data_IF_275167848143
#
_entry.id   IF_275167848143
#
_cell.length_a   1.000
_cell.length_b   1.000
_cell.length_c   1.000
_cell.angle_alpha   90.00
_cell.angle_beta   90.00
_cell.angle_gamma   90.00
#
_symmetry.space_group_name_H-M   'P 1'
#
loop_
_entity.id
_entity.type
_entity.pdbx_description
1 polymer ?
#
# COMPACT_ATOMS: atom_id res chain seq x y z
N UNK A 1 -27.82 4.09 -16.15
CA UNK A 1 -27.46 4.98 -14.81
C UNK A 1 -25.80 4.40 -14.62
N UNK A 2 -25.02 4.83 -15.36
CA UNK A 2 -23.26 4.77 -15.37
C UNK A 2 -23.16 5.39 -13.57
N UNK A 3 -22.78 4.13 -12.62
CA UNK A 3 -22.03 4.42 -11.64
C UNK A 3 -20.53 4.99 -11.56
N UNK A 4 -20.30 6.34 -12.22
CA UNK A 4 -19.50 7.01 -12.45
C UNK A 4 -18.81 7.55 -10.53
N UNK A 5 -17.17 7.17 -10.61
CA UNK A 5 -16.62 7.35 -9.44
C UNK A 5 -16.83 6.37 -8.19
N UNK A 6 -15.96 5.80 -8.62
CA UNK A 6 -15.10 4.61 -8.29
C UNK A 6 -13.73 5.61 -7.97
N UNK A 7 -13.89 6.78 -7.17
CA UNK A 7 -12.82 7.47 -6.48
C UNK A 7 -12.15 6.51 -5.35
N UNK A 8 -11.37 5.42 -6.22
CA UNK A 8 -11.02 3.81 -5.34
C UNK A 8 -9.71 4.42 -4.85
N UNK A 9 -9.49 4.26 -3.53
CA UNK A 9 -8.18 3.66 -2.95
C UNK A 9 -7.00 3.63 -3.49
N UNK A 10 -5.82 3.73 -3.08
CA UNK A 10 -4.45 3.75 -4.11
C UNK A 10 -4.60 3.09 -5.21
N UNK A 11 -4.54 3.08 -6.42
CA UNK A 11 -4.65 2.09 -7.69
C UNK A 11 -3.65 1.32 -7.23
N UNK A 12 -4.47 -0.15 -8.07
CA UNK A 12 -2.85 -1.20 -7.72
C UNK A 12 -1.69 -0.70 -8.88
N UNK A 13 -1.02 -1.52 -7.79
CA UNK A 13 0.73 -0.91 -9.18
C UNK A 13 1.62 -1.20 -8.23
N UNK A 14 2.81 -1.03 -8.89
CA UNK A 14 4.44 -1.50 -7.82
C UNK A 14 4.68 0.23 -7.52
N UNK A 15 5.28 0.22 -6.43
CA UNK A 15 5.78 1.28 -5.86
C UNK A 15 6.98 0.68 -5.53
N UNK A 16 7.60 2.21 -4.78
CA UNK A 16 9.39 2.37 -4.85
C UNK A 16 9.18 3.13 -4.06
N UNK A 17 9.99 2.91 -2.83
CA UNK A 17 10.79 4.00 -1.69
C UNK A 17 12.02 4.88 -2.16
N UNK A 18 11.66 5.79 -2.82
CA UNK A 18 12.65 6.56 -3.30
C UNK A 18 12.23 8.11 -4.22
N UNK A 19 13.05 8.99 -4.10
CA UNK A 19 12.74 10.18 -4.57
C UNK A 19 12.47 9.49 -6.55
N UNK A 20 13.08 8.65 -7.05
CA UNK A 20 12.86 8.55 -8.47
C UNK A 20 12.82 6.79 -9.07
N UNK A 21 11.91 6.30 -9.41
CA UNK A 21 12.40 4.78 -10.10
C UNK A 21 13.15 4.40 -10.85
N UNK A 22 13.98 3.15 -10.13
CA UNK A 22 15.09 2.47 -10.54
C UNK A 22 15.04 2.13 -11.71
N UNK A 23 16.34 2.53 -12.33
CA UNK A 23 16.81 2.41 -14.17
C UNK A 23 16.43 1.30 -14.43
N UNK A 24 16.74 0.77 -13.76
CA UNK A 24 17.06 -0.85 -14.65
C UNK A 24 15.51 -1.73 -14.12
N UNK A 25 14.55 -1.00 -13.89
CA UNK A 25 13.06 -1.82 -12.87
C UNK A 25 13.57 -2.18 -11.60
N UNK A 26 12.62 -2.83 -10.84
CA UNK A 26 12.43 -3.67 -10.21
C UNK A 26 11.03 -4.68 -9.92
N UNK A 27 11.52 -5.50 -9.07
CA UNK A 27 10.64 -6.67 -8.81
C UNK A 27 9.56 -6.62 -6.96
N UNK A 28 8.68 -6.72 -7.00
CA UNK A 28 7.77 -6.68 -5.61
C UNK A 28 8.67 -7.67 -4.62
N UNK A 29 8.44 -7.46 -3.16
CA UNK A 29 8.93 -8.36 -2.69
C UNK A 29 10.28 -7.80 -2.26
N UNK A 30 11.17 -6.53 -2.40
CA UNK A 30 12.25 -6.56 -2.02
C UNK A 30 12.28 -5.32 -1.14
N UNK A 31 13.17 -5.06 -0.15
CA UNK A 31 13.09 -4.06 1.06
C UNK A 31 12.30 -2.86 0.59
N UNK A 32 12.73 -2.18 -0.13
CA UNK A 32 12.53 -0.69 -0.74
C UNK A 32 10.79 -0.39 -1.96
N UNK A 33 10.43 -1.76 -1.87
CA UNK A 33 9.19 -2.28 -2.99
C UNK A 33 8.34 -2.19 -1.97
N UNK A 34 7.12 -1.82 -2.92
CA UNK A 34 5.81 -2.40 -2.43
C UNK A 34 4.95 -2.73 -3.57
N UNK A 35 3.93 -3.44 -3.50
CA UNK A 35 2.94 -3.87 -4.51
C UNK A 35 1.38 -4.12 -3.64
N UNK A 36 0.35 -3.00 -4.65
CA UNK A 36 -1.00 -3.22 -4.02
C UNK A 36 -1.14 -3.89 -5.31
N UNK A 37 -2.58 -4.93 -4.97
CA UNK A 37 -3.68 -5.48 -5.48
C UNK A 37 -4.90 -5.65 -5.05
N UNK A 38 -5.76 -4.81 -4.78
CA UNK A 38 -6.16 -4.91 -3.84
C UNK A 38 -6.93 -6.43 -3.76
N UNK A 39 -7.42 -6.96 -2.51
CA UNK A 39 -7.12 -6.57 -0.94
C UNK A 39 -5.72 -6.44 -0.62
N UNK A 40 -4.34 -7.30 -1.37
CA UNK A 40 -3.44 -7.61 -0.98
C UNK A 40 -2.45 -6.55 -1.33
N UNK A 41 -2.05 -5.95 -0.17
CA UNK A 41 -0.77 -5.10 -0.12
C UNK A 41 0.38 -5.61 0.41
N UNK A 42 1.67 -5.38 -0.72
CA UNK A 42 3.07 -6.02 -0.18
C UNK A 42 4.15 -5.18 0.21
N UNK A 43 4.39 -4.89 1.28
CA UNK A 43 5.37 -3.96 1.78
C UNK A 43 6.53 -4.53 2.17
N UNK A 44 7.71 -4.10 0.79
CA UNK A 44 8.91 -5.31 0.83
C UNK A 44 8.36 -6.82 0.98
N UNK A 45 8.98 -7.56 2.00
CA UNK A 45 8.90 -8.92 2.06
C UNK A 45 7.35 -9.56 2.89
N UNK A 46 7.02 -8.80 3.66
CA UNK A 46 5.55 -8.77 3.98
C UNK A 46 4.50 -8.18 3.38
N UNK A 47 3.59 -9.41 2.96
CA UNK A 47 2.07 -9.61 2.40
C UNK A 47 0.91 -9.39 3.77
N UNK A 48 0.19 -8.31 3.68
CA UNK A 48 -0.97 -7.90 4.19
C UNK A 48 -2.18 -7.73 3.30
N UNK A 49 -3.45 -8.50 3.85
CA UNK A 49 -4.79 -8.77 3.26
C UNK A 49 -5.39 -7.83 4.15
N UNK A 50 -5.89 -6.75 3.49
CA UNK A 50 -6.56 -5.45 3.63
C UNK A 50 -7.75 -5.94 3.82
N UNK A 51 -8.79 -5.29 5.05
CA UNK A 51 -10.08 -5.61 5.32
C UNK A 51 -10.78 -4.35 6.02
N UNK A 52 -11.99 -4.59 6.70
CA UNK A 52 -12.98 -2.95 6.75
C UNK A 52 -12.05 -1.59 6.84
N UNK A 53 -12.26 -0.83 6.19
CA UNK A 53 -12.19 0.34 5.48
C UNK A 53 -13.07 1.57 6.40
N UNK A 54 -11.99 1.91 7.16
CA UNK A 54 -12.46 3.08 7.97
C UNK A 54 -11.99 4.41 7.33
N UNK A 55 -12.63 5.31 6.63
CA UNK A 55 -12.14 6.51 6.29
C UNK A 55 -11.28 7.76 7.39
N UNK A 56 -10.54 8.25 7.37
CA UNK A 56 -9.90 9.25 8.24
C UNK A 56 -10.59 10.26 7.80
N UNK A 57 -11.18 10.85 9.11
CA UNK A 57 -11.96 12.59 8.96
C UNK A 57 -10.79 14.00 8.58
N UNK A 58 -11.33 14.46 7.39
CA UNK A 58 -10.06 15.10 6.96
C UNK A 58 -8.87 15.01 6.20
N UNK A 59 -9.28 13.54 5.62
CA UNK A 59 -8.36 13.52 4.67
C UNK A 59 -8.89 12.44 3.25
N UNK A 60 -8.51 12.97 2.48
CA UNK A 60 -9.06 12.46 1.21
C UNK A 60 -8.08 10.96 1.06
N UNK A 61 -8.70 9.65 0.16
CA UNK A 61 -7.26 8.94 0.19
C UNK A 61 -7.26 8.63 1.29
N UNK A 62 -7.42 8.81 2.65
CA UNK A 62 -6.62 7.95 3.34
C UNK A 62 -7.72 7.03 4.30
N UNK A 63 -7.28 5.66 4.60
CA UNK A 63 -8.38 4.82 5.37
C UNK A 63 -7.40 3.72 6.19
N UNK A 64 -8.06 3.70 7.18
CA UNK A 64 -7.56 2.92 8.13
C UNK A 64 -8.14 1.44 7.79
N UNK A 65 -7.19 0.51 7.70
CA UNK A 65 -7.57 -0.73 7.70
C UNK A 65 -7.77 -2.12 8.61
N UNK A 66 -8.17 -2.93 9.09
CA UNK A 66 -7.53 -3.90 9.29
C UNK A 66 -6.58 -4.78 9.00
N UNK A 67 -5.62 -5.83 8.83
CA UNK A 67 -5.04 -6.19 8.25
C UNK A 67 -4.69 -7.85 8.62
N UNK A 68 -4.37 -8.74 7.92
CA UNK A 68 -3.86 -10.10 7.69
C UNK A 68 -2.51 -10.07 7.29
N UNK A 69 -1.36 -9.98 7.98
CA UNK A 69 -0.15 -9.94 7.93
C UNK A 69 0.53 -11.52 7.90
N UNK A 70 1.26 -12.08 6.74
CA UNK A 70 2.23 -12.97 6.53
C UNK A 70 3.41 -12.47 6.87
N UNK A 71 4.51 -13.21 8.06
CA UNK A 71 5.43 -12.51 8.86
C UNK A 71 6.37 -13.38 8.26
N UNK A 72 7.67 -13.29 8.75
CA UNK A 72 8.81 -13.69 8.30
C UNK A 72 8.95 -15.68 8.64
N UNK A 73 8.44 -15.98 9.66
CA UNK A 73 8.37 -17.57 10.30
C UNK A 73 7.17 -17.80 9.58
N UNK A 74 6.34 -17.46 8.78
CA UNK A 74 4.58 -18.17 7.94
C UNK A 74 3.61 -18.18 8.97
N UNK A 75 3.64 -17.24 9.83
CA UNK A 75 2.97 -17.40 11.06
C UNK A 75 2.00 -15.77 10.84
N UNK A 76 1.01 -15.97 10.65
CA UNK A 76 -0.11 -15.06 10.27
C UNK A 76 -0.54 -14.06 11.64
N UNK A 77 -0.24 -12.68 11.45
CA UNK A 77 -0.55 -11.67 12.45
C UNK A 77 -1.56 -10.68 12.13
N UNK A 78 -2.25 -10.51 12.93
CA UNK A 78 -3.17 -9.41 12.89
C UNK A 78 -2.58 -8.14 13.22
N UNK A 79 -2.71 -7.23 12.04
CA UNK A 79 -2.09 -5.60 12.08
C UNK A 79 -3.24 -4.41 11.68
N UNK A 80 -3.36 -3.63 12.21
CA UNK A 80 -3.60 -2.07 11.72
C UNK A 80 -2.57 -1.42 10.83
N UNK A 81 -3.17 -1.10 9.41
CA UNK A 81 -2.31 -0.37 8.48
C UNK A 81 -3.33 1.19 8.91
N UNK A 82 -2.57 2.90 8.15
CA UNK A 82 -3.10 3.16 7.27
C UNK A 82 -2.50 3.40 5.40
N UNK A 83 -3.57 3.33 4.66
CA UNK A 83 -3.78 3.58 3.99
C UNK A 83 -3.81 4.38 2.76
N UNK A 84 -3.17 4.93 1.66
CA UNK A 84 -3.65 5.68 0.99
C UNK A 84 -2.96 6.45 -0.17
N UNK A 85 -3.50 7.55 -0.69
CA UNK A 85 -2.73 8.05 -1.85
C UNK A 85 -1.60 8.84 -1.32
N UNK A 86 -0.43 9.00 -1.75
CA UNK A 86 0.55 9.95 -1.43
C UNK A 86 0.34 11.39 -2.72
N UNK A 87 0.73 11.92 -2.45
CA UNK A 87 1.09 13.94 -2.65
C UNK A 87 1.33 13.91 -4.42
N UNK A 88 1.94 12.59 -4.69
CA UNK A 88 2.60 12.10 -6.07
C UNK A 88 2.71 11.25 -7.03
N UNK A 89 1.69 10.80 -7.01
CA UNK A 89 0.93 9.12 -7.52
C UNK A 89 1.61 8.50 -7.14
N UNK A 90 0.92 7.83 -5.47
CA UNK A 90 2.33 7.36 -4.75
C UNK A 90 1.71 6.92 -3.40
N UNK A 91 2.38 6.18 -2.79
CA UNK A 91 1.43 5.20 -1.73
C UNK A 91 2.14 5.93 -0.22
N UNK A 92 0.97 6.01 0.75
CA UNK A 92 1.37 6.41 2.02
C UNK A 92 0.88 4.83 2.46
N UNK A 93 1.76 4.28 3.57
CA UNK A 93 1.51 2.99 4.17
C UNK A 93 2.04 3.16 5.49
N UNK A 94 1.07 3.46 6.64
CA UNK A 94 1.73 3.16 8.14
C UNK A 94 1.37 1.89 8.67
N UNK A 95 2.55 1.41 9.14
CA UNK A 95 2.73 -0.27 9.08
C UNK A 95 3.97 -0.03 10.48
N UNK A 96 3.17 -0.89 11.38
CA UNK A 96 4.61 -1.06 12.85
C UNK A 96 5.00 0.05 13.44
N UNK A 97 4.71 1.27 13.68
CA UNK A 97 4.87 2.20 14.16
C UNK A 97 5.51 3.56 12.93
N UNK A 98 5.29 2.83 11.71
CA UNK A 98 6.84 3.22 10.77
C UNK A 98 6.15 3.75 9.56
N UNK A 99 5.83 4.93 9.35
CA UNK A 99 5.53 5.53 7.75
C UNK A 99 6.41 5.37 6.65
N UNK A 100 5.51 4.26 5.82
CA UNK A 100 6.27 4.49 4.31
C UNK A 100 5.77 5.45 3.16
N UNK A 101 6.57 6.37 2.59
CA UNK A 101 5.92 6.82 1.54
C UNK A 101 6.86 6.26 0.08
N UNK A 102 6.14 5.80 -1.19
CA UNK A 102 6.35 5.28 -2.24
C UNK A 102 5.76 6.36 -3.35
N UNK A 103 6.69 6.31 -4.40
CA UNK A 103 6.47 6.58 -5.43
C UNK A 103 5.42 5.34 -6.26
N UNK A 104 4.73 6.02 -7.17
CA UNK A 104 4.40 4.93 -8.22
C UNK A 104 5.54 4.63 -9.49
N UNK A 105 5.90 3.36 -9.64
CA UNK A 105 6.68 2.84 -10.86
C UNK A 105 6.11 1.88 -11.34
N UNK A 106 5.56 2.19 -12.78
CA UNK A 106 5.31 1.15 -13.60
C UNK A 106 6.59 0.58 -14.61
N UNK A 107 6.67 -0.97 -14.56
CA UNK A 107 7.68 -1.72 -15.65
C UNK A 107 7.61 -0.87 -17.13
#
# INVERSE_FOLDING_TARGET
>A
MTLTSAHAFPQDGLFYQGLTCPAEGFEAGGEQTASLSFPTLCLGEQCCELSNPINVRDMDEIYLYDATCTGDEEEDFAARLLVGAAAVDGLVAVFENTAHTYIRCEP
#
